data_IF_463515641467
#
_entry.id   IF_463515641467
#
_cell.length_a   1.000
_cell.length_b   1.000
_cell.length_c   1.000
_cell.angle_alpha   90.00
_cell.angle_beta   90.00
_cell.angle_gamma   90.00
#
_symmetry.space_group_name_H-M   'P 1'
#
loop_
_entity.id
_entity.type
_entity.pdbx_description
1 polymer ?
#
# COMPACT_ATOMS: atom_id res chain seq x y z
N UNK A 1 27.17 -5.72 -6.77
CA UNK A 1 26.12 -5.62 -6.99
C UNK A 1 25.88 -6.44 -5.34
N UNK A 2 25.06 -6.23 -4.43
CA UNK A 2 24.53 -6.96 -3.62
C UNK A 2 23.73 -8.17 -3.61
N UNK A 3 24.38 -9.49 -3.21
CA UNK A 3 23.84 -10.79 -2.69
C UNK A 3 22.74 -10.23 -2.52
N UNK A 4 21.60 -10.71 -3.04
CA UNK A 4 20.04 -10.56 -2.94
C UNK A 4 19.78 -11.80 -1.25
N UNK A 5 19.59 -11.48 -0.46
CA UNK A 5 19.43 -12.60 0.84
C UNK A 5 18.01 -13.03 0.91
N UNK A 6 18.53 -14.96 0.22
CA UNK A 6 17.33 -15.74 0.14
C UNK A 6 16.93 -16.40 1.54
N UNK A 7 15.92 -16.44 2.09
CA UNK A 7 15.86 -17.02 3.35
C UNK A 7 14.55 -17.70 3.23
N UNK A 8 14.77 -19.10 3.49
CA UNK A 8 13.72 -20.39 3.86
C UNK A 8 13.12 -19.90 5.09
N UNK A 9 11.89 -20.38 5.04
CA UNK A 9 10.35 -20.35 6.51
C UNK A 9 9.88 -21.55 6.15
N UNK A 10 9.66 -22.16 7.09
CA UNK A 10 9.12 -24.02 7.27
C UNK A 10 7.70 -23.23 7.77
N UNK A 11 6.38 -23.34 7.39
CA UNK A 11 5.85 -23.19 8.23
C UNK A 11 4.08 -23.95 7.80
N UNK A 12 3.27 -23.52 8.68
CA UNK A 12 1.93 -24.26 8.45
C UNK A 12 0.67 -23.07 7.43
N UNK A 13 1.51 -24.01 6.04
CA UNK A 13 0.80 -23.00 5.05
C UNK A 13 0.03 -24.46 3.70
N UNK A 14 -1.05 -23.69 3.46
CA UNK A 14 -1.63 -25.01 2.13
C UNK A 14 0.07 -25.67 0.81
N UNK A 15 0.31 -24.46 0.53
CA UNK A 15 1.13 -24.26 -0.68
C UNK A 15 2.31 -23.39 -0.28
N UNK A 16 3.65 -23.56 -1.71
CA UNK A 16 4.84 -22.75 -1.11
C UNK A 16 4.31 -21.35 -1.87
N UNK A 17 4.73 -20.09 -1.05
CA UNK A 17 5.01 -18.88 -1.47
C UNK A 17 5.89 -18.39 -1.49
N UNK A 18 6.31 -17.45 -2.65
CA UNK A 18 7.42 -16.96 -2.85
C UNK A 18 7.52 -15.27 -2.68
N UNK A 19 8.23 -14.51 -1.65
CA UNK A 19 8.19 -13.00 -1.26
C UNK A 19 9.34 -12.92 -1.78
N UNK A 20 9.22 -10.80 -2.58
CA UNK A 20 10.86 -10.44 -2.83
C UNK A 20 10.04 -9.13 -2.01
N UNK A 21 11.10 -8.72 -1.05
CA UNK A 21 11.09 -7.06 -0.43
C UNK A 21 12.30 -6.80 0.16
N UNK A 22 12.52 -5.77 0.37
CA UNK A 22 13.58 -4.78 0.60
C UNK A 22 14.91 -6.15 0.97
N UNK A 23 14.16 -6.80 1.95
CA UNK A 23 15.19 -7.89 2.66
C UNK A 23 15.55 -8.79 2.00
N UNK A 24 14.93 -9.27 1.17
CA UNK A 24 15.73 -9.80 -0.25
C UNK A 24 14.59 -10.98 -0.50
N UNK A 25 14.68 -12.41 -1.29
CA UNK A 25 14.09 -13.09 -1.25
C UNK A 25 13.36 -14.71 -0.17
N UNK A 26 12.04 -14.41 -0.11
CA UNK A 26 11.57 -15.21 1.28
C UNK A 26 11.04 -16.44 0.23
N UNK A 27 11.34 -17.71 0.82
CA UNK A 27 10.81 -18.69 0.19
C UNK A 27 9.98 -19.83 1.37
N UNK A 28 8.80 -19.87 1.35
CA UNK A 28 7.42 -19.52 2.67
C UNK A 28 7.16 -21.05 2.08
N UNK A 29 7.58 -22.23 2.71
CA UNK A 29 7.45 -23.79 2.40
C UNK A 29 6.28 -24.26 3.38
N UNK A 30 5.73 -25.57 3.14
CA UNK A 30 4.88 -26.61 3.95
C UNK A 30 5.68 -27.22 4.75
N UNK A 31 5.55 -27.50 6.46
CA UNK A 31 6.46 -28.09 6.83
C UNK A 31 6.37 -29.84 6.52
N UNK A 32 7.73 -30.43 6.25
CA UNK A 32 7.97 -31.60 6.00
C UNK A 32 7.85 -31.82 4.44
N UNK A 33 7.88 -30.41 3.62
CA UNK A 33 8.36 -30.69 2.08
C UNK A 33 9.81 -30.08 2.09
N UNK A 34 10.49 -31.53 1.30
CA UNK A 34 11.88 -31.22 0.83
C UNK A 34 11.63 -29.79 -0.45
N UNK A 35 12.55 -28.61 -0.52
CA UNK A 35 12.40 -27.60 -1.82
C UNK A 35 13.88 -27.44 -2.33
N UNK A 36 13.94 -27.31 -3.62
CA UNK A 36 14.88 -27.30 -4.26
C UNK A 36 14.94 -26.09 -4.41
N UNK A 37 15.79 -24.83 -3.86
CA UNK A 37 15.68 -23.25 -3.92
C UNK A 37 16.02 -22.93 -5.28
N UNK A 38 17.05 -23.73 -5.94
CA UNK A 38 18.04 -23.44 -7.31
C UNK A 38 16.54 -23.78 -8.21
N UNK A 39 16.03 -24.50 -8.47
CA UNK A 39 14.57 -25.11 -9.25
C UNK A 39 13.85 -23.65 -9.13
N UNK A 40 13.27 -23.83 -7.96
CA UNK A 40 12.08 -22.55 -7.46
C UNK A 40 12.63 -21.34 -8.12
N UNK A 41 13.54 -20.87 -7.45
CA UNK A 41 13.85 -19.62 -8.11
C UNK A 41 14.51 -19.27 -9.97
N UNK A 42 15.13 -20.52 -10.60
CA UNK A 42 14.98 -21.05 -11.85
C UNK A 42 13.72 -20.69 -12.61
N UNK A 43 12.45 -21.29 -11.72
CA UNK A 43 11.68 -21.39 -12.45
C UNK A 43 10.47 -20.01 -12.34
N UNK A 44 10.97 -19.09 -11.45
CA UNK A 44 9.94 -17.72 -11.08
C UNK A 44 11.75 -16.61 -11.45
N UNK A 45 12.60 -16.94 -12.02
CA UNK A 45 13.31 -15.49 -12.45
C UNK A 45 13.04 -14.78 -13.21
N UNK A 46 11.64 -14.75 -13.99
CA UNK A 46 11.30 -13.08 -14.77
C UNK A 46 10.79 -12.53 -13.61
N UNK A 47 9.68 -13.33 -12.89
CA UNK A 47 8.80 -12.63 -12.15
C UNK A 47 9.58 -11.98 -10.58
N UNK A 48 10.75 -12.54 -10.20
CA UNK A 48 11.65 -12.25 -9.16
C UNK A 48 12.83 -10.85 -9.61
N UNK A 49 13.32 -10.68 -10.72
CA UNK A 49 13.86 -10.06 -11.73
C UNK A 49 12.82 -8.31 -11.72
N UNK A 50 11.72 -8.60 -12.66
CA UNK A 50 10.92 -7.85 -12.28
C UNK A 50 10.21 -7.20 -10.87
N UNK A 51 10.25 -7.70 -10.04
CA UNK A 51 9.95 -7.13 -8.49
C UNK A 51 11.15 -6.57 -8.08
N UNK A 52 12.28 -7.07 -8.20
CA UNK A 52 13.53 -6.42 -8.03
C UNK A 52 13.38 -4.97 -8.27
N UNK A 53 13.08 -5.14 -9.67
CA UNK A 53 13.80 -3.80 -10.66
C UNK A 53 12.55 -2.71 -9.78
N UNK A 54 10.93 -3.17 -9.16
CA UNK A 54 9.98 -2.30 -9.29
C UNK A 54 10.60 -1.87 -7.52
N UNK A 55 11.26 -2.45 -7.06
CA UNK A 55 11.65 -2.62 -5.67
C UNK A 55 12.53 -1.13 -5.71
N UNK A 56 13.67 -1.25 -6.18
CA UNK A 56 14.74 -0.56 -6.68
C UNK A 56 13.96 0.79 -7.85
N UNK A 57 13.13 0.62 -8.19
CA UNK A 57 12.40 1.97 -8.48
C UNK A 57 12.27 2.64 -7.37
N UNK A 58 10.90 2.28 -6.46
CA UNK A 58 10.84 2.86 -5.44
C UNK A 58 11.40 2.88 -4.61
N UNK A 59 12.73 2.44 -4.17
CA UNK A 59 13.61 2.95 -3.53
C UNK A 59 14.32 4.23 -3.60
N UNK A 60 14.18 4.33 -5.36
CA UNK A 60 14.95 6.05 -5.71
C UNK A 60 13.97 6.92 -5.80
N UNK A 61 12.81 6.29 -5.47
CA UNK A 61 11.43 7.72 -5.48
C UNK A 61 11.89 7.82 -4.12
N UNK A 62 11.72 7.06 -2.92
CA UNK A 62 11.50 7.00 -1.68
C UNK A 62 12.84 8.21 -1.56
N UNK A 63 14.03 7.96 -1.66
CA UNK A 63 15.29 9.19 -1.18
C UNK A 63 14.83 10.66 -1.73
N UNK A 64 14.51 10.79 -2.91
CA UNK A 64 13.76 12.11 -3.10
C UNK A 64 12.55 12.42 -2.87
N UNK A 65 11.94 12.31 -1.99
CA UNK A 65 10.62 12.28 -1.41
C UNK A 65 11.19 13.06 -0.37
N UNK A 66 10.01 14.29 0.12
CA UNK A 66 10.11 15.51 1.55
C UNK A 66 8.69 15.01 2.41
N UNK A 67 9.83 15.38 3.62
CA UNK A 67 8.44 15.40 4.30
C UNK A 67 7.49 16.24 5.14
N UNK A 68 6.81 16.22 4.97
CA UNK A 68 5.64 17.41 4.86
C UNK A 68 4.94 17.40 6.52
N UNK A 69 4.50 18.63 6.70
CA UNK A 69 3.47 18.64 7.70
C UNK A 69 2.29 19.55 8.09
N UNK A 70 1.33 19.06 7.87
CA UNK A 70 0.08 19.07 7.70
C UNK A 70 -0.73 20.39 8.79
N UNK A 71 -0.86 21.15 9.00
CA UNK A 71 -1.31 21.76 9.89
C UNK A 71 -3.17 21.66 9.86
N UNK A 72 -3.57 21.05 11.41
CA UNK A 72 -4.89 20.96 10.66
C UNK A 72 -5.64 20.27 9.96
N UNK A 73 -4.41 18.94 9.96
CA UNK A 73 -4.72 17.64 9.00
C UNK A 73 -6.15 17.02 9.50
N UNK A 74 -6.27 16.64 10.69
CA UNK A 74 -7.65 16.29 11.12
C UNK A 74 -8.99 16.56 10.70
N UNK A 75 -9.28 18.07 10.83
CA UNK A 75 -10.04 18.70 10.37
C UNK A 75 -10.15 18.19 8.41
N UNK A 76 -8.82 18.63 8.08
CA UNK A 76 -8.85 18.87 6.88
C UNK A 76 -9.68 17.38 5.63
N UNK A 77 -8.75 16.15 6.29
CA UNK A 77 -9.37 15.00 6.33
C UNK A 77 -10.79 14.81 6.06
N UNK A 78 -11.25 15.62 7.35
CA UNK A 78 -12.63 15.82 7.57
C UNK A 78 -13.82 16.20 6.45
N UNK A 79 -13.14 17.69 6.10
CA UNK A 79 -13.50 18.50 5.38
C UNK A 79 -13.43 17.59 3.41
N UNK A 80 -12.46 16.84 3.40
CA UNK A 80 -12.41 15.94 2.45
C UNK A 80 -13.88 14.89 2.15
N UNK A 81 -13.90 13.92 3.22
CA UNK A 81 -14.45 12.96 3.18
C UNK A 81 -15.96 13.55 3.31
N UNK A 82 -16.51 14.40 3.42
CA UNK A 82 -17.76 15.74 3.51
C UNK A 82 -17.72 15.72 2.07
N UNK A 83 -17.15 16.50 1.22
CA UNK A 83 -17.15 16.61 -0.11
C UNK A 83 -17.26 15.58 -1.27
N UNK A 84 -16.11 14.64 -0.68
CA UNK A 84 -16.53 12.97 -1.17
C UNK A 84 -17.68 12.40 -1.19
N UNK A 85 -17.77 12.85 -0.22
CA UNK A 85 -19.38 11.94 0.55
C UNK A 85 -20.77 12.56 -0.54
N UNK A 86 -20.62 13.87 -0.74
CA UNK A 86 -21.56 14.74 -1.61
C UNK A 86 -21.48 14.33 -2.77
N UNK A 87 -20.09 13.66 -3.75
CA UNK A 87 -19.85 13.54 -4.90
C UNK A 87 -20.16 12.00 -5.29
N UNK A 88 -19.97 10.98 -4.15
CA UNK A 88 -20.25 9.83 -3.75
C UNK A 88 -22.24 9.08 -3.48
N UNK A 89 -22.41 10.38 -3.29
CA UNK A 89 -23.50 10.40 -2.11
C UNK A 89 -23.82 8.81 -0.96
N UNK A 90 -22.53 9.03 -0.72
CA UNK A 90 -22.50 7.76 0.68
C UNK A 90 -21.70 8.95 1.50
N UNK A 91 -22.20 8.43 2.69
CA UNK A 91 -21.17 9.24 3.84
C UNK A 91 -20.88 7.80 4.85
N UNK A 92 -19.63 7.81 5.33
CA UNK A 92 -19.11 6.59 6.38
C UNK A 92 -19.68 7.43 7.58
N UNK A 93 -20.25 6.26 8.37
CA UNK A 93 -20.41 6.29 9.87
C UNK A 93 -19.48 6.77 11.15
N UNK A 94 -18.25 6.61 10.81
CA UNK A 94 -17.15 7.10 11.61
C UNK A 94 -16.10 6.92 10.92
N UNK A 95 -15.11 8.01 11.64
CA UNK A 95 -13.89 8.35 10.68
C UNK A 95 -12.95 8.16 12.20
N UNK A 96 -11.78 7.23 12.02
CA UNK A 96 -10.85 6.78 12.95
C UNK A 96 -9.29 7.40 12.70
N UNK A 97 -8.19 7.78 13.41
CA UNK A 97 -7.11 8.08 13.14
C UNK A 97 -6.38 6.87 13.99
N UNK A 98 -5.48 5.91 13.38
CA UNK A 98 -4.76 5.54 13.72
C UNK A 98 -3.19 5.17 13.16
N UNK A 99 -2.53 5.02 14.06
CA UNK A 99 -1.31 4.99 13.49
C UNK A 99 -0.88 3.00 13.43
N UNK A 100 -0.67 3.01 11.82
CA UNK A 100 -0.71 2.07 11.07
C UNK A 100 1.03 1.63 9.79
N UNK A 101 1.72 0.35 10.05
CA UNK A 101 2.81 0.25 9.27
C UNK A 101 3.14 0.03 8.34
N UNK A 102 1.40 -0.65 7.57
CA UNK A 102 1.79 -1.12 5.94
C UNK A 102 0.35 -0.76 5.45
N UNK A 103 -0.30 0.26 6.12
CA UNK A 103 -1.40 0.96 5.12
C UNK A 103 -1.58 2.63 5.50
N UNK A 104 -1.67 3.34 4.17
CA UNK A 104 -2.24 4.39 4.47
C UNK A 104 -3.79 4.85 5.00
N UNK A 105 -4.52 3.83 4.72
CA UNK A 105 -6.10 3.52 5.26
C UNK A 105 -6.73 2.28 5.26
N UNK A 106 -7.92 2.35 6.12
CA UNK A 106 -8.94 0.95 5.22
C UNK A 106 -10.11 1.18 5.43
N UNK A 107 -11.21 0.55 5.11
CA UNK A 107 -12.68 0.75 5.14
C UNK A 107 -12.99 -0.16 5.66
N UNK A 108 -13.77 -0.43 6.34
CA UNK A 108 -14.92 -1.55 6.57
C UNK A 108 -16.19 -1.15 6.09
N UNK A 109 -16.60 -1.56 4.77
CA UNK A 109 -17.59 -1.11 4.03
C UNK A 109 -18.75 -1.37 4.67
N UNK A 110 -19.37 -2.54 5.43
CA UNK A 110 -20.20 -2.98 6.17
C UNK A 110 -20.83 -2.11 7.02
N UNK A 111 -19.64 -1.33 7.87
CA UNK A 111 -19.63 -0.99 9.03
C UNK A 111 -19.74 0.66 8.80
N UNK A 112 -19.39 1.22 7.56
CA UNK A 112 -19.24 2.22 6.48
C UNK A 112 -18.27 2.81 7.42
N UNK A 113 -16.85 2.50 8.38
CA UNK A 113 -16.25 2.92 9.09
C UNK A 113 -14.92 3.16 8.20
N UNK A 114 -13.96 4.48 7.72
CA UNK A 114 -13.35 4.60 7.51
C UNK A 114 -11.99 4.75 8.62
N UNK A 115 -10.58 4.52 8.42
CA UNK A 115 -9.71 4.76 9.37
C UNK A 115 -8.28 4.64 8.51
N UNK A 116 -7.62 6.08 8.53
CA UNK A 116 -6.78 6.80 8.31
C UNK A 116 -5.50 6.34 9.31
N UNK A 117 -4.25 6.46 8.82
CA UNK A 117 -2.63 6.62 9.13
C UNK A 117 -2.67 7.75 9.98
N UNK A 118 -1.90 7.97 10.95
CA UNK A 118 -1.87 9.01 11.38
C UNK A 118 -0.61 9.94 10.76
N UNK A 119 0.25 8.72 10.20
CA UNK A 119 1.35 9.59 9.19
C UNK A 119 1.01 10.03 7.99
N UNK A 120 -0.12 10.16 7.52
CA UNK A 120 -0.66 10.91 6.53
C UNK A 120 -0.10 12.61 6.57
N UNK A 121 -0.68 12.93 8.02
CA UNK A 121 -0.33 14.55 8.30
C UNK A 121 1.40 14.74 7.46
N UNK A 122 2.12 13.82 7.29
CA UNK A 122 3.13 13.89 6.98
C UNK A 122 3.45 13.89 5.33
N UNK A 123 2.38 13.79 4.55
CA UNK A 123 2.43 13.44 3.16
C UNK A 123 1.65 14.90 2.55
N UNK A 124 2.53 15.48 0.79
CA UNK A 124 1.50 16.44 0.34
C UNK A 124 0.37 15.96 0.25
N UNK A 125 -0.40 17.16 0.71
CA UNK A 125 -2.17 17.27 0.02
C UNK A 125 -3.01 16.72 -0.63
N UNK A 126 -2.09 16.20 -2.00
CA UNK A 126 -2.49 15.61 -3.01
C UNK A 126 -2.35 14.09 -2.51
N UNK A 127 -1.45 13.28 -2.27
CA UNK A 127 -1.41 12.36 -1.36
C UNK A 127 -2.66 11.77 -0.78
N UNK A 128 -3.05 12.83 0.93
CA UNK A 128 -4.07 12.55 1.64
C UNK A 128 -5.05 12.26 0.50
N UNK A 129 -5.54 13.29 -0.77
CA UNK A 129 -6.68 13.85 -1.02
C UNK A 129 -7.13 12.33 -2.05
N UNK A 130 -5.94 11.79 -2.38
CA UNK A 130 -6.01 10.50 -3.00
C UNK A 130 -6.34 9.35 -1.92
N UNK A 131 -5.88 9.10 -1.04
CA UNK A 131 -6.18 8.13 -0.03
C UNK A 131 -7.40 8.28 0.79
N UNK A 132 -7.85 9.10 0.79
CA UNK A 132 -9.33 9.70 1.27
C UNK A 132 -10.26 9.45 0.31
N UNK A 133 -9.73 9.33 -1.15
CA UNK A 133 -10.80 8.96 -2.51
C UNK A 133 -11.50 7.12 -2.62
N UNK A 134 -9.66 6.77 -2.03
CA UNK A 134 -10.01 5.82 -2.40
C UNK A 134 -10.55 4.79 -1.50
N UNK A 135 -10.20 5.32 0.00
CA UNK A 135 -11.17 4.58 1.38
C UNK A 135 -12.73 4.83 1.10
N UNK A 136 -13.07 5.80 0.36
CA UNK A 136 -14.54 6.02 0.07
C UNK A 136 -14.93 5.36 -0.86
N UNK A 137 -14.54 5.27 -2.10
CA UNK A 137 -14.70 4.47 -3.10
C UNK A 137 -14.63 3.17 -2.64
N UNK A 138 -14.35 2.60 -1.74
CA UNK A 138 -14.48 1.37 -0.91
C UNK A 138 -16.21 1.26 -0.16
N UNK A 139 -16.37 2.00 -0.05
CA UNK A 139 -18.24 2.00 0.42
C UNK A 139 -18.81 1.62 -0.38
N UNK A 140 -18.31 1.77 -1.70
CA UNK A 140 -19.50 1.95 -2.88
C UNK A 140 -19.01 0.35 -3.63
N UNK A 141 -17.20 -0.14 -3.82
CA UNK A 141 -16.31 -1.20 -4.26
C UNK A 141 -16.03 -1.22 -3.76
N UNK A 142 -16.24 -2.68 -3.26
CA UNK A 142 -15.38 -3.46 -2.18
C UNK A 142 -14.10 -4.13 -2.73
N UNK A 143 -13.66 -4.74 -3.75
CA UNK A 143 -12.49 -5.12 -4.23
C UNK A 143 -11.91 -3.94 -5.30
N UNK A 144 -10.72 -4.24 -5.45
CA UNK A 144 -10.13 -3.50 -6.57
C UNK A 144 -9.91 -3.93 -8.01
N UNK A 145 -11.03 -4.36 -8.74
CA UNK A 145 -11.80 -4.58 -9.81
C UNK A 145 -11.25 -3.19 -10.78
N UNK A 146 -11.99 -3.55 -12.26
CA UNK A 146 -11.88 -2.34 -13.17
C UNK A 146 -12.86 -1.23 -12.98
N UNK A 147 -14.12 -1.82 -11.75
CA UNK A 147 -15.08 -0.83 -11.53
C UNK A 147 -14.64 -0.15 -10.43
N UNK A 148 -13.77 -0.20 -9.55
CA UNK A 148 -13.34 0.64 -8.20
C UNK A 148 -12.38 1.66 -9.03
N UNK A 149 -11.67 1.33 -10.24
CA UNK A 149 -10.35 1.76 -10.83
C UNK A 149 -10.91 2.91 -11.55
N UNK A 150 -11.69 2.53 -12.14
CA UNK A 150 -12.52 3.55 -13.14
C UNK A 150 -13.63 4.51 -12.08
N UNK A 151 -13.99 4.45 -10.76
CA UNK A 151 -14.55 5.44 -10.43
C UNK A 151 -13.54 6.05 -9.20
N UNK A 152 -12.48 5.54 -9.07
CA UNK A 152 -10.89 6.23 -8.63
C UNK A 152 -10.89 6.86 -9.94
N UNK A 153 -10.23 6.50 -11.19
CA UNK A 153 -9.84 7.64 -11.59
C UNK A 153 -10.55 8.59 -11.97
N UNK A 154 -12.21 8.56 -11.96
CA UNK A 154 -12.83 9.59 -12.27
C UNK A 154 -12.70 10.69 -11.07
N UNK A 155 -12.26 10.66 -9.68
CA UNK A 155 -12.21 11.66 -8.84
C UNK A 155 -10.49 11.92 -8.72
N UNK A 156 -9.37 11.18 -8.98
CA UNK A 156 -8.59 11.38 -8.93
C UNK A 156 -7.76 10.78 -10.28
N UNK A 157 -7.20 11.82 -11.40
CA UNK A 157 -6.86 11.55 -12.47
C UNK A 157 -5.73 10.87 -12.59
N UNK A 158 -4.69 11.74 -11.98
CA UNK A 158 -3.58 11.39 -11.25
C UNK A 158 -3.08 9.83 -10.27
N UNK A 159 -4.26 8.93 -10.00
CA UNK A 159 -4.07 7.96 -9.53
C UNK A 159 -2.99 6.84 -9.30
N UNK A 160 -2.24 6.69 -10.62
CA UNK A 160 -1.53 5.88 -11.02
C UNK A 160 -0.12 6.32 -10.02
N UNK A 161 0.14 7.91 -10.92
CA UNK A 161 1.27 8.01 -9.85
C UNK A 161 1.07 8.40 -8.60
N UNK A 162 -0.17 8.80 -8.08
CA UNK A 162 -0.24 8.86 -6.48
C UNK A 162 0.07 7.94 -5.74
N UNK A 163 -0.78 6.47 -6.43
CA UNK A 163 0.29 5.44 -5.87
C UNK A 163 1.30 5.00 -6.06
N UNK A 164 2.33 5.09 -7.02
CA UNK A 164 3.60 5.31 -6.97
C UNK A 164 4.63 5.70 -6.17
N UNK A 165 4.30 7.53 -5.29
CA UNK A 165 4.76 8.07 -5.04
C UNK A 165 4.26 6.97 -3.21
N UNK A 166 3.08 6.94 -2.76
CA UNK A 166 2.80 6.48 -1.91
C UNK A 166 3.53 5.22 -1.37
N UNK A 167 3.78 4.34 -2.28
CA UNK A 167 4.65 3.35 -2.17
C UNK A 167 6.14 4.05 -1.81
N UNK A 168 6.49 4.81 -2.20
CA UNK A 168 7.74 5.75 -2.03
C UNK A 168 7.60 5.74 -0.66
N UNK A 169 6.72 6.97 0.00
CA UNK A 169 6.95 7.39 1.23
C UNK A 169 6.32 6.16 2.33
N UNK A 170 6.04 4.86 1.67
CA UNK A 170 6.13 3.74 2.45
C UNK A 170 7.43 3.04 2.78
N UNK A 171 8.12 3.13 1.87
CA UNK A 171 9.21 2.62 2.26
C UNK A 171 10.51 3.93 2.80
N UNK A 172 9.91 4.98 2.94
CA UNK A 172 10.63 6.45 3.37
C UNK A 172 10.41 6.20 5.11
N UNK A 173 9.41 6.13 5.08
CA UNK A 173 8.61 5.93 6.91
C UNK A 173 8.94 4.43 7.78
N UNK A 174 9.14 3.47 6.81
CA UNK A 174 9.99 2.19 7.68
C UNK A 174 11.16 2.47 7.63
N UNK A 175 11.86 2.90 6.70
CA UNK A 175 13.32 3.09 7.33
C UNK A 175 13.56 4.20 8.35
N UNK A 176 12.64 5.17 8.11
CA UNK A 176 12.88 6.00 9.82
C UNK A 176 12.43 5.43 10.99
N UNK A 177 11.79 4.57 11.19
CA UNK A 177 11.33 4.26 12.41
C UNK A 177 12.60 2.61 12.49
N UNK A 178 13.25 2.78 12.26
CA UNK A 178 13.93 1.67 12.44
C UNK A 178 15.49 2.12 13.18
#
# INVERSE_FOLDING_TARGET
>A
MNKLKILIFKRKVKYLRLEVDLGGIKIISPVGIEIDKREILKRHKRWIEKRIERLNEIKRIAKGLEIYRQENFYNWVEILVNEISKILNVKPEKILFRKMKKRWGSCNYKKKILIFNKNLELLPKELIKHIVIHEMCHLIVKNHNKDFWNLVSRLDPNFKENRRLLAGYMVKFNNLCL
#
